data_IF_096617985168
#
_entry.id   IF_096617985168
#
_cell.length_a   1.000
_cell.length_b   1.000
_cell.length_c   1.000
_cell.angle_alpha   90.00
_cell.angle_beta   90.00
_cell.angle_gamma   90.00
#
_symmetry.space_group_name_H-M   'P 1'
#
loop_
_entity.id
_entity.type
_entity.pdbx_description
1 polymer ?
#
# COMPACT_ATOMS: atom_id res chain seq x y z
N UNK A 1 0.76 8.39 -33.40
CA UNK A 1 0.88 7.69 -32.20
C UNK A 1 -0.33 7.82 -31.26
N UNK A 2 -1.34 7.39 -31.01
CA UNK A 2 -2.65 7.43 -30.44
C UNK A 2 -1.64 7.00 -29.35
N UNK A 3 -1.32 7.19 -28.10
CA UNK A 3 -1.44 6.76 -26.65
C UNK A 3 -2.51 5.87 -26.15
N UNK A 4 -2.18 5.02 -25.51
CA UNK A 4 -3.43 3.79 -25.50
C UNK A 4 -4.14 4.45 -24.19
N UNK A 5 -4.98 4.97 -24.11
CA UNK A 5 -6.26 5.01 -22.97
C UNK A 5 -6.40 3.65 -22.49
N UNK A 6 -5.63 3.77 -21.41
CA UNK A 6 -5.64 2.36 -20.68
C UNK A 6 -7.40 2.85 -19.57
N UNK A 7 -8.14 2.60 -20.04
CA UNK A 7 -9.20 1.82 -19.23
C UNK A 7 -9.59 1.85 -18.00
N UNK A 8 -9.73 2.36 -17.09
CA UNK A 8 -9.57 1.46 -15.41
C UNK A 8 -10.01 -0.25 -15.63
N UNK A 9 -9.06 -0.63 -14.86
CA UNK A 9 -9.58 -2.04 -14.89
C UNK A 9 -10.68 -2.26 -14.10
N UNK A 10 -11.75 -3.07 -14.04
CA UNK A 10 -13.04 -3.34 -13.31
C UNK A 10 -12.40 -4.32 -12.43
N UNK A 11 -12.73 -3.93 -10.77
CA UNK A 11 -12.79 -4.37 -9.79
C UNK A 11 -12.95 -6.00 -9.72
N UNK A 12 -11.74 -6.52 -9.15
CA UNK A 12 -11.77 -8.06 -9.01
C UNK A 12 -12.01 -8.97 -7.61
N UNK A 13 -12.67 -9.79 -7.70
CA UNK A 13 -12.98 -10.47 -7.42
C UNK A 13 -11.90 -11.09 -5.72
N UNK A 14 -11.46 -10.42 -4.59
CA UNK A 14 -10.46 -10.21 -4.15
C UNK A 14 -9.27 -9.49 -3.90
N UNK A 15 -10.07 -7.45 -4.85
CA UNK A 15 -9.35 -7.13 -4.47
C UNK A 15 -9.89 -6.07 -3.41
N UNK A 16 -11.12 -6.72 -2.90
CA UNK A 16 -11.71 -6.22 -1.82
C UNK A 16 -12.56 -6.92 -0.98
N UNK A 17 -12.87 -7.15 0.23
CA UNK A 17 -13.97 -7.93 0.68
C UNK A 17 -15.19 -6.79 1.21
N UNK A 18 -15.99 -7.40 1.98
CA UNK A 18 -17.27 -6.59 3.06
C UNK A 18 -16.77 -7.05 4.66
N UNK A 19 -16.94 -6.00 5.39
CA UNK A 19 -16.54 -6.10 6.55
C UNK A 19 -18.00 -6.31 7.12
N UNK A 20 -18.11 -6.64 8.41
CA UNK A 20 -19.23 -7.36 9.02
C UNK A 20 -20.44 -5.40 9.11
N UNK A 21 -19.86 -4.49 8.85
CA UNK A 21 -20.51 -2.85 8.31
C UNK A 21 -21.05 -3.14 7.20
N UNK A 22 -20.95 -3.85 5.82
CA UNK A 22 -21.44 -3.54 4.62
C UNK A 22 -20.33 -3.20 4.21
N UNK A 23 -18.99 -2.67 4.65
CA UNK A 23 -18.09 -1.37 3.87
C UNK A 23 -17.46 -2.09 3.32
N UNK A 24 -16.93 -1.41 1.82
CA UNK A 24 -15.61 -2.17 0.63
C UNK A 24 -14.19 -1.67 1.75
N UNK A 25 -13.68 -3.20 2.05
CA UNK A 25 -12.20 -2.61 2.26
C UNK A 25 -11.69 -3.50 1.01
N UNK A 26 -11.02 -2.43 0.73
CA UNK A 26 -9.61 -3.05 -0.40
C UNK A 26 -8.46 -3.80 0.07
N UNK A 27 -7.75 -4.36 -0.44
CA UNK A 27 -6.93 -5.04 0.23
C UNK A 27 -5.31 -5.14 -0.53
N UNK A 28 -4.44 -5.76 -0.13
CA UNK A 28 -3.27 -5.17 -0.98
C UNK A 28 -2.68 -5.06 -2.63
N UNK A 29 -3.49 -6.16 -2.66
CA UNK A 29 -3.73 -6.75 -3.88
C UNK A 29 -4.46 -5.41 -4.88
N UNK A 30 -5.51 -4.83 -4.76
CA UNK A 30 -5.71 -3.87 -5.52
C UNK A 30 -4.71 -2.75 -5.72
N UNK A 31 -3.95 -2.44 -4.43
CA UNK A 31 -3.45 -1.37 -4.41
C UNK A 31 -1.83 -1.97 -5.22
N UNK A 32 -1.52 -2.95 -5.67
CA UNK A 32 -0.51 -3.59 -6.18
C UNK A 32 -0.91 -3.49 -7.73
N UNK A 33 -2.38 -4.09 -8.36
CA UNK A 33 -2.61 -4.06 -9.60
C UNK A 33 -2.62 -2.06 -9.80
N UNK A 34 -3.09 -1.56 -9.08
CA UNK A 34 -3.04 -0.09 -9.21
C UNK A 34 -1.55 0.47 -9.66
N UNK A 35 -0.59 -0.16 -9.61
CA UNK A 35 0.72 -0.07 -9.68
C UNK A 35 0.86 1.13 -9.14
N UNK A 36 0.59 2.32 -8.33
CA UNK A 36 1.25 3.31 -7.56
C UNK A 36 0.50 3.43 -5.91
N UNK A 37 1.30 3.83 -5.08
CA UNK A 37 0.84 4.24 -4.01
C UNK A 37 0.30 5.76 -4.52
N UNK A 38 -1.25 5.88 -3.28
CA UNK A 38 -2.02 6.91 -3.71
C UNK A 38 -1.44 8.16 -2.48
N UNK A 39 -0.64 7.73 -1.31
CA UNK A 39 -0.60 8.60 -0.59
C UNK A 39 -1.44 8.85 0.50
N UNK A 40 -2.72 8.04 0.73
CA UNK A 40 -3.86 8.37 1.41
C UNK A 40 -3.86 7.51 2.78
N UNK A 41 -2.39 6.39 3.28
CA UNK A 41 -2.28 6.21 4.60
C UNK A 41 -3.19 4.66 4.15
N UNK A 42 -3.52 4.23 3.75
CA UNK A 42 -4.32 3.05 3.51
C UNK A 42 -3.47 2.08 4.56
N UNK A 43 -4.40 1.12 5.34
CA UNK A 43 -4.08 0.27 6.29
C UNK A 43 -3.39 -1.56 5.46
N UNK A 44 -3.99 -1.21 3.90
CA UNK A 44 -3.38 -2.42 3.78
C UNK A 44 -2.73 -2.01 2.54
N UNK A 45 -1.55 -1.24 2.79
CA UNK A 45 -1.09 -0.50 1.57
C UNK A 45 0.72 -1.21 1.64
N UNK A 46 0.65 -2.12 0.44
CA UNK A 46 1.99 -2.41 0.54
C UNK A 46 3.16 -1.83 0.52
N UNK A 47 3.25 -0.63 0.27
CA UNK A 47 4.14 0.81 0.37
C UNK A 47 4.56 0.91 1.55
N UNK A 48 3.67 0.62 2.27
CA UNK A 48 3.65 1.51 4.21
C UNK A 48 5.51 0.86 4.72
N UNK A 49 5.38 -0.37 4.59
CA UNK A 49 6.67 -0.88 5.22
C UNK A 49 8.15 -0.63 4.90
N UNK A 50 8.15 0.65 4.50
CA UNK A 50 9.88 1.07 4.55
C UNK A 50 10.71 1.36 5.76
N UNK A 51 9.72 0.36 6.96
CA UNK A 51 10.69 0.63 8.03
C UNK A 51 11.36 -0.13 9.02
N UNK A 52 11.78 -1.29 8.27
CA UNK A 52 12.74 -1.97 8.62
C UNK A 52 13.48 -1.64 7.51
N UNK A 53 14.40 -1.28 8.50
CA UNK A 53 15.78 -1.46 9.12
C UNK A 53 16.37 -0.62 9.54
N UNK A 54 16.15 -0.02 10.69
CA UNK A 54 16.97 0.72 11.75
C UNK A 54 17.16 0.47 13.00
N UNK A 55 18.57 0.06 13.05
CA UNK A 55 18.78 -0.07 14.57
C UNK A 55 19.54 -1.83 15.19
N UNK A 56 20.77 -1.74 15.07
CA UNK A 56 21.47 -2.47 15.93
C UNK A 56 23.02 -1.86 16.33
N UNK A 57 23.04 -1.50 15.51
CA UNK A 57 25.07 -0.23 15.51
C UNK A 57 24.86 0.78 15.68
N UNK A 58 24.51 1.74 16.42
CA UNK A 58 25.15 2.99 17.40
C UNK A 58 25.92 3.12 18.38
N UNK A 59 26.84 3.09 18.58
CA UNK A 59 27.39 3.39 19.95
C UNK A 59 26.87 5.10 20.31
N UNK A 60 26.18 5.36 21.37
CA UNK A 60 25.50 6.68 22.21
C UNK A 60 26.94 6.96 22.72
N UNK A 61 27.37 8.17 21.32
CA UNK A 61 28.14 9.32 21.68
C UNK A 61 27.97 10.13 22.76
N UNK A 62 27.24 10.14 24.07
CA UNK A 62 26.70 10.99 24.39
C UNK A 62 27.18 10.65 26.47
N UNK A 63 28.89 10.83 26.42
CA UNK A 63 29.01 10.99 27.88
C UNK A 63 29.95 11.78 27.99
N UNK A 64 30.05 13.21 28.40
CA UNK A 64 30.18 14.00 29.30
C UNK A 64 31.82 14.57 29.30
#
# INVERSE_FOLDING_TARGET
MKSRKTAPQPLQAGDFYYNSQGLIVFTEQYHLRRGSCCGSGCRHCPWREGQKEVRKDMPNQNKK
#
